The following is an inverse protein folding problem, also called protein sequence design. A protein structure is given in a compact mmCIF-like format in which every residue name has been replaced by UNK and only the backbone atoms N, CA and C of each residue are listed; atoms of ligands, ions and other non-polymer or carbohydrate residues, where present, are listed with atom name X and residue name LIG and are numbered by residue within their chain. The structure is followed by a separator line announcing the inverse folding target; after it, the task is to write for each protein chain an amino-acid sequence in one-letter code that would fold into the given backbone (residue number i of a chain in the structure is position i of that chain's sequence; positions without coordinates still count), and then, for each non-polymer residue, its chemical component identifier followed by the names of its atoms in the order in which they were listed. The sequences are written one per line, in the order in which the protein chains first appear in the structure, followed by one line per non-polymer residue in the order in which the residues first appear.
data_IF_716524297226
#
_entry.id   IF_716524297226
#
_cell.length_a   1.000
_cell.length_b   1.000
_cell.length_c   1.000
_cell.angle_alpha   90.00
_cell.angle_beta   90.00
_cell.angle_gamma   90.00
#
_symmetry.space_group_name_H-M   'P 1'
#
loop_
_entity.id
_entity.type
_entity.pdbx_description
1 polymer ?
#
# COMPACT_ATOMS: atom_id res chain seq x y z
N UNK A 1 26.12 -0.40 -29.73
CA UNK A 1 24.30 -0.35 -29.45
C UNK A 1 24.85 1.04 -28.27
N UNK A 2 24.10 2.16 -28.63
CA UNK A 2 24.55 3.43 -27.90
C UNK A 2 23.42 3.05 -26.72
N UNK A 3 23.99 3.74 -25.68
CA UNK A 3 23.35 3.65 -24.28
C UNK A 3 21.85 3.85 -23.94
N UNK A 4 22.29 5.34 -25.02
CA UNK A 4 20.83 6.37 -25.14
C UNK A 4 19.58 5.42 -25.58
N UNK A 5 19.48 4.51 -26.48
CA UNK A 5 18.83 3.29 -26.96
C UNK A 5 18.23 2.79 -26.08
N UNK A 6 18.88 2.25 -25.17
CA UNK A 6 18.69 1.10 -23.91
C UNK A 6 17.98 1.49 -22.91
N UNK A 7 17.90 3.15 -22.82
CA UNK A 7 17.63 3.80 -21.56
C UNK A 7 15.96 4.33 -22.32
N UNK A 8 16.10 4.71 -23.48
CA UNK A 8 14.76 4.76 -24.29
C UNK A 8 13.77 3.80 -24.10
N UNK A 9 14.44 2.42 -24.54
CA UNK A 9 13.75 1.82 -24.59
C UNK A 9 12.82 1.04 -23.39
N UNK A 10 13.45 1.16 -22.25
CA UNK A 10 13.19 0.94 -20.71
C UNK A 10 12.27 1.89 -20.45
N UNK A 11 11.96 2.95 -20.59
CA UNK A 11 11.24 4.40 -20.01
C UNK A 11 9.91 3.61 -21.06
N UNK A 12 10.03 3.56 -22.00
CA UNK A 12 9.17 2.96 -22.88
C UNK A 12 7.92 1.95 -22.52
N UNK A 13 9.09 0.76 -21.83
CA UNK A 13 8.69 -0.27 -21.39
C UNK A 13 7.79 0.09 -19.86
N UNK A 14 8.62 0.90 -19.15
CA UNK A 14 7.64 1.06 -17.66
C UNK A 14 6.67 1.64 -18.15
N UNK A 15 6.44 2.94 -18.98
CA UNK A 15 5.01 3.66 -19.45
C UNK A 15 4.13 2.68 -20.12
N UNK A 16 4.40 2.07 -20.78
CA UNK A 16 3.52 1.55 -21.45
C UNK A 16 3.18 0.01 -20.77
N UNK A 17 3.86 -0.71 -19.85
CA UNK A 17 3.08 -1.55 -18.98
C UNK A 17 1.75 -0.54 -17.55
N UNK A 18 2.75 0.80 -17.41
CA UNK A 18 1.82 1.46 -16.49
C UNK A 18 0.48 1.79 -17.09
N UNK A 19 0.38 2.08 -18.23
CA UNK A 19 -0.73 2.32 -19.07
C UNK A 19 -1.99 0.90 -18.72
N UNK A 20 -1.13 -0.28 -19.73
CA UNK A 20 -2.17 -1.48 -19.46
C UNK A 20 -2.92 -1.53 -18.00
N UNK A 21 -1.98 -1.47 -16.89
CA UNK A 21 -2.16 -1.71 -15.47
C UNK A 21 -3.37 -0.68 -14.82
N UNK A 22 -3.37 0.74 -15.00
CA UNK A 22 -3.94 1.47 -14.94
C UNK A 22 -5.39 1.88 -15.87
N UNK A 23 -5.57 0.94 -16.79
CA UNK A 23 -6.14 0.55 -17.88
C UNK A 23 -7.39 -0.54 -17.21
N UNK A 24 -6.70 -1.53 -16.51
CA UNK A 24 -7.25 -2.25 -15.74
C UNK A 24 -8.04 -1.84 -14.48
N UNK A 25 -6.98 -0.86 -13.82
CA UNK A 25 -7.99 -0.73 -12.60
C UNK A 25 -9.12 0.14 -12.70
N UNK A 26 -8.99 1.06 -13.85
CA UNK A 26 -10.43 1.93 -14.32
C UNK A 26 -11.44 1.15 -14.73
N UNK A 27 -11.29 -0.34 -15.73
CA UNK A 27 -12.08 -0.89 -16.12
C UNK A 27 -12.62 -2.42 -15.43
N UNK A 28 -12.16 -2.71 -14.21
CA UNK A 28 -12.26 -3.72 -13.22
C UNK A 28 -13.29 -3.34 -12.07
N UNK A 29 -13.55 -4.71 -11.87
CA UNK A 29 -15.00 -4.51 -11.06
C UNK A 29 -14.46 -4.72 -9.83
N UNK A 30 -13.33 -4.83 -9.57
CA UNK A 30 -12.51 -4.91 -7.97
C UNK A 30 -12.67 -3.47 -6.89
N UNK A 31 -13.57 -3.17 -6.57
CA UNK A 31 -13.48 -2.34 -5.04
C UNK A 31 -12.71 -1.80 -4.21
N UNK A 32 -11.91 -1.06 -3.92
CA UNK A 32 -11.23 -1.40 -2.64
C UNK A 32 -11.68 -1.67 -1.53
N UNK A 33 -11.09 -2.72 -1.35
CA UNK A 33 -11.60 -2.72 0.71
C UNK A 33 -12.29 -1.17 1.57
N UNK A 34 -12.91 -1.26 2.01
CA UNK A 34 -13.09 -0.23 3.67
C UNK A 34 -12.09 0.34 4.28
N UNK A 35 -11.14 -0.46 4.59
CA UNK A 35 -9.98 0.02 5.03
C UNK A 35 -8.57 1.03 4.33
N UNK A 36 -8.71 0.76 3.11
CA UNK A 36 -7.90 1.25 1.84
C UNK A 36 -8.52 2.44 1.72
N UNK A 37 -9.92 2.45 1.25
CA UNK A 37 -10.15 4.06 0.73
C UNK A 37 -10.64 5.09 1.92
N UNK A 38 -10.74 4.30 2.98
CA UNK A 38 -11.09 5.64 4.43
C UNK A 38 -9.67 5.92 4.76
N UNK A 39 -9.40 6.62 5.15
CA UNK A 39 -8.21 7.18 5.35
C UNK A 39 -7.97 7.79 6.74
N UNK A 40 -8.79 7.24 7.60
CA UNK A 40 -9.19 7.46 8.81
C UNK A 40 -8.51 6.04 9.63
N UNK A 41 -8.66 4.72 9.12
CA UNK A 41 -8.13 3.45 9.24
C UNK A 41 -6.98 3.38 9.41
N UNK A 42 -5.95 4.10 8.93
CA UNK A 42 -4.67 3.92 8.86
C UNK A 42 -4.65 4.63 9.93
N UNK A 43 -5.11 5.80 10.69
CA UNK A 43 -4.76 6.47 11.92
C UNK A 43 -5.13 5.54 13.09
N UNK A 44 -6.69 5.19 12.72
CA UNK A 44 -7.49 4.33 14.38
C UNK A 44 -6.30 2.80 14.41
N UNK A 45 -5.59 2.22 13.67
CA UNK A 45 -4.92 0.66 13.33
C UNK A 45 -3.29 1.15 14.47
N UNK A 46 -2.52 2.73 14.11
CA UNK A 46 -1.47 2.89 14.33
C UNK A 46 -1.97 2.76 15.63
N UNK A 47 -3.12 3.83 16.10
CA UNK A 47 -3.52 4.00 17.50
C UNK A 47 -4.01 2.59 18.31
N UNK A 48 -4.43 1.55 17.98
CA UNK A 48 -4.76 0.43 18.18
C UNK A 48 -3.15 -0.84 18.04
N UNK A 49 -2.30 -0.15 17.51
CA UNK A 49 -1.32 -0.92 17.92
C UNK A 49 -0.88 -0.32 18.75
N UNK A 50 -0.61 0.82 19.33
CA UNK A 50 -0.27 1.50 20.48
C UNK A 50 -0.74 0.87 21.49
N UNK A 51 -1.77 0.31 21.64
CA UNK A 51 -2.19 0.07 22.43
C UNK A 51 -3.44 -0.87 22.28
N UNK A 52 -3.87 -2.30 22.01
CA UNK A 52 -4.61 -3.35 21.61
C UNK A 52 -5.15 -3.69 22.88
N UNK A 53 -6.57 -3.49 23.12
CA UNK A 53 -7.29 -3.83 24.02
C UNK A 53 -7.38 -5.61 24.15
N UNK A 54 -6.99 -6.15 25.29
CA UNK A 54 -7.16 -7.76 25.51
C UNK A 54 -8.55 -8.44 26.37
N UNK A 55 -8.84 -9.56 26.10
CA UNK A 55 -9.89 -9.79 26.53
C UNK A 55 -10.00 -9.82 27.77
N UNK A 56 -8.72 -10.29 28.53
CA UNK A 56 -8.49 -9.71 30.20
C UNK A 56 -7.82 -10.42 30.65
N UNK A 57 -6.71 -8.98 30.34
CA UNK A 57 -5.97 -8.24 30.74
C UNK A 57 -5.41 -6.78 30.46
N UNK A 58 -4.69 -5.86 30.81
CA UNK A 58 -4.18 -4.64 30.58
C UNK A 58 -3.80 -5.00 28.85
N UNK A 59 -4.41 -3.01 28.58
CA UNK A 59 -4.23 -3.04 27.02
C UNK A 59 -2.40 -3.21 26.81
N UNK A 60 -1.81 -4.23 25.49
CA UNK A 60 -0.90 -4.23 25.23
C UNK A 60 0.11 -3.64 24.09
N UNK A 61 1.16 -3.30 24.03
CA UNK A 61 1.56 -2.66 22.52
C UNK A 61 2.00 -3.92 21.56
N UNK A 62 1.18 -3.82 20.51
CA UNK A 62 1.36 -4.88 18.98
C UNK A 62 2.88 -4.27 18.60
N UNK A 63 3.93 -5.45 18.37
CA UNK A 63 4.93 -4.87 17.45
C UNK A 63 6.09 -4.02 17.92
N UNK A 64 6.59 -4.27 19.30
CA UNK A 64 7.49 -3.93 19.84
C UNK A 64 8.52 -3.31 19.55
N UNK A 65 9.08 -3.91 18.86
CA UNK A 65 10.46 -3.68 18.21
C UNK A 65 10.39 -3.45 17.04
N UNK A 66 9.87 -3.27 16.24
CA UNK A 66 9.61 -2.77 14.69
C UNK A 66 8.91 -1.82 14.60
N UNK A 67 8.64 -0.86 15.78
CA UNK A 67 7.29 0.52 15.64
C UNK A 67 7.28 1.68 15.05
N UNK A 68 7.80 1.76 13.84
CA UNK A 68 8.01 3.02 13.40
C UNK A 68 6.88 2.45 12.12
N UNK A 69 5.92 3.01 11.78
CA UNK A 69 4.43 2.78 11.03
C UNK A 69 3.59 4.08 11.10
#
# INVERSE_FOLDING_TARGET
MSGSKVIAGLCGGFAASFAVWSFQRMNGTAKLPHTVVNTEWAAATRAMNAAKERVSADPIRLNPVGGNW
#
